data_IF_306700080867
#
_entry.id   IF_306700080867
#
_cell.length_a   1.000
_cell.length_b   1.000
_cell.length_c   1.000
_cell.angle_alpha   90.00
_cell.angle_beta   90.00
_cell.angle_gamma   90.00
#
_symmetry.space_group_name_H-M   'P 1'
#
loop_
_entity.id
_entity.type
_entity.pdbx_description
1 polymer ?
#
# COMPACT_ATOMS: atom_id res chain seq x y z
N UNK A 1 32.80 11.21 -84.35
CA UNK A 1 31.80 11.97 -83.34
C UNK A 1 31.96 10.91 -82.67
N UNK A 2 32.65 10.17 -81.46
CA UNK A 2 32.50 8.66 -80.87
C UNK A 2 31.38 9.44 -79.23
N UNK A 3 30.70 8.68 -79.15
CA UNK A 3 29.86 8.69 -77.89
C UNK A 3 30.32 7.90 -77.22
N UNK A 4 30.52 7.91 -75.75
CA UNK A 4 30.77 6.65 -74.58
C UNK A 4 30.05 6.84 -73.83
N UNK A 5 29.04 5.92 -73.61
CA UNK A 5 28.43 5.50 -72.65
C UNK A 5 28.73 5.00 -71.62
N UNK A 6 28.73 5.29 -70.57
CA UNK A 6 29.38 4.82 -68.95
C UNK A 6 28.21 4.01 -67.98
N UNK A 7 28.13 2.82 -68.43
CA UNK A 7 27.39 1.97 -67.37
C UNK A 7 27.33 2.05 -66.40
N UNK A 8 27.03 2.59 -65.03
CA UNK A 8 26.92 2.74 -63.75
C UNK A 8 25.96 1.41 -63.25
N UNK A 9 26.72 1.02 -62.68
CA UNK A 9 25.91 -0.52 -61.54
C UNK A 9 25.38 0.14 -60.73
N UNK A 10 24.22 -0.01 -60.10
CA UNK A 10 23.49 0.12 -59.06
C UNK A 10 23.73 -1.09 -58.32
N UNK A 11 24.05 -1.29 -56.95
CA UNK A 11 24.15 -2.19 -55.97
C UNK A 11 22.78 -1.64 -54.60
N UNK A 12 21.66 -2.56 -54.82
CA UNK A 12 21.02 -2.30 -54.30
C UNK A 12 21.13 -3.27 -52.64
N UNK A 13 21.13 -2.08 -51.28
CA UNK A 13 21.53 -2.64 -50.40
C UNK A 13 20.26 -2.65 -49.88
N UNK A 14 20.05 -3.95 -49.37
CA UNK A 14 18.82 -4.66 -48.44
C UNK A 14 18.61 -3.39 -47.11
N UNK A 15 17.29 -2.78 -46.94
CA UNK A 15 16.74 -2.86 -45.77
C UNK A 15 16.44 -3.64 -45.28
N UNK A 16 17.16 -4.35 -44.08
CA UNK A 16 16.53 -5.61 -43.11
C UNK A 16 15.66 -4.43 -42.18
N UNK A 17 14.27 -4.30 -42.33
CA UNK A 17 13.43 -4.00 -41.32
C UNK A 17 13.01 -4.85 -40.04
N UNK A 18 13.71 -4.29 -38.91
CA UNK A 18 14.44 -5.59 -37.67
C UNK A 18 12.43 -4.74 -36.74
N UNK A 19 11.48 -5.53 -37.30
CA UNK A 19 10.09 -4.88 -36.51
C UNK A 19 10.50 -5.68 -35.09
N UNK A 20 10.71 -4.57 -34.17
CA UNK A 20 10.59 -4.74 -32.82
C UNK A 20 9.38 -4.65 -32.27
N UNK A 21 9.15 -6.44 -32.04
CA UNK A 21 7.81 -6.44 -30.99
C UNK A 21 8.05 -5.74 -29.96
N UNK A 22 7.26 -4.54 -29.58
CA UNK A 22 7.05 -4.04 -28.03
C UNK A 22 6.29 -5.21 -27.90
N UNK A 23 6.76 -6.14 -26.12
CA UNK A 23 6.05 -6.70 -25.75
C UNK A 23 5.58 -5.75 -24.62
N UNK A 24 4.04 -5.03 -24.51
CA UNK A 24 3.79 -4.52 -23.41
C UNK A 24 3.92 -5.43 -22.06
N UNK A 25 4.50 -5.40 -21.15
CA UNK A 25 3.86 -6.38 -20.24
C UNK A 25 3.00 -5.51 -19.27
N UNK A 26 1.94 -5.91 -19.18
CA UNK A 26 0.99 -5.34 -18.26
C UNK A 26 1.77 -5.77 -16.79
N UNK A 27 2.36 -4.69 -16.05
CA UNK A 27 2.58 -4.61 -14.87
C UNK A 27 1.33 -4.76 -14.31
N UNK A 28 0.49 -5.91 -14.27
CA UNK A 28 -0.14 -6.49 -12.73
C UNK A 28 0.53 -6.05 -12.03
N UNK A 29 -0.40 -4.88 -11.08
CA UNK A 29 0.07 -4.96 -9.73
C UNK A 29 0.57 -5.79 -8.65
N UNK A 30 1.37 -5.98 -8.04
CA UNK A 30 1.29 -7.27 -6.99
C UNK A 30 2.90 -8.35 -7.28
N UNK A 31 3.59 -8.47 -8.14
CA UNK A 31 4.79 -8.99 -8.05
C UNK A 31 5.87 -9.58 -7.94
N UNK A 32 6.79 -8.47 -7.78
CA UNK A 32 8.18 -8.85 -7.48
C UNK A 32 8.90 -7.39 -6.50
N UNK A 33 8.14 -6.98 -6.34
CA UNK A 33 8.49 -5.56 -4.73
C UNK A 33 7.49 -5.85 -3.49
N UNK A 34 6.82 -7.05 -3.68
CA UNK A 34 5.78 -6.99 -2.31
C UNK A 34 6.79 -7.61 -0.71
N UNK A 35 6.21 -6.97 0.03
CA UNK A 35 7.43 -6.81 1.07
C UNK A 35 8.81 -6.02 0.80
N UNK A 36 8.76 -5.37 0.20
CA UNK A 36 9.85 -4.00 0.58
C UNK A 36 9.72 -3.30 0.76
N UNK A 37 10.34 -2.90 1.93
CA UNK A 37 10.16 -1.44 2.34
C UNK A 37 10.62 -0.47 1.89
N UNK A 38 10.29 0.70 1.05
CA UNK A 38 11.43 2.01 -0.02
C UNK A 38 12.52 2.40 1.32
N UNK A 39 13.26 2.67 0.61
CA UNK A 39 14.70 3.64 1.58
C UNK A 39 14.11 4.72 1.92
N UNK A 40 14.63 4.79 3.18
CA UNK A 40 13.95 5.73 3.70
C UNK A 40 13.07 5.56 4.67
N UNK A 41 12.31 4.83 4.80
CA UNK A 41 10.92 4.03 5.52
C UNK A 41 11.56 3.28 6.47
N UNK A 42 10.48 3.47 7.80
CA UNK A 42 10.77 2.76 9.05
C UNK A 42 9.97 1.69 9.01
N UNK A 43 10.09 0.95 9.56
CA UNK A 43 9.28 -0.52 9.91
C UNK A 43 8.64 -0.48 11.28
N UNK A 44 7.20 -1.26 11.05
CA UNK A 44 6.13 -1.56 12.57
C UNK A 44 6.69 -3.28 12.16
N UNK A 45 6.96 -3.59 13.07
CA UNK A 45 7.05 -5.21 13.52
C UNK A 45 6.24 -5.76 14.59
N UNK A 46 5.63 -6.27 14.18
CA UNK A 46 4.58 -7.51 15.20
C UNK A 46 4.82 -8.75 15.14
N UNK A 47 4.07 -9.73 15.53
CA UNK A 47 4.99 -10.98 15.78
C UNK A 47 4.41 -11.72 14.56
N UNK A 48 3.12 -11.20 13.77
CA UNK A 48 2.09 -11.49 12.54
C UNK A 48 2.76 -10.78 11.14
N UNK A 49 3.06 -9.79 11.28
CA UNK A 49 3.27 -8.84 10.15
C UNK A 49 4.10 -7.91 10.20
N UNK A 50 4.34 -7.38 9.72
CA UNK A 50 5.58 -6.04 9.85
C UNK A 50 4.79 -5.37 8.16
N UNK A 51 5.18 -3.37 8.54
CA UNK A 51 4.46 -2.95 7.64
C UNK A 51 5.48 -1.49 7.57
N UNK A 52 5.83 -0.54 6.58
CA UNK A 52 6.71 0.30 6.32
C UNK A 52 5.93 1.70 7.01
N UNK A 53 6.26 3.01 7.00
CA UNK A 53 5.97 3.69 7.48
C UNK A 53 7.17 5.19 7.11
N UNK A 54 6.83 5.67 6.38
CA UNK A 54 7.97 7.09 5.63
C UNK A 54 8.06 8.18 6.75
N UNK A 55 9.62 7.68 7.30
CA UNK A 55 9.94 8.60 7.99
C UNK A 55 10.41 10.11 7.85
N UNK A 56 10.90 10.30 6.69
CA UNK A 56 11.35 11.53 5.67
C UNK A 56 9.63 12.28 5.59
N UNK A 57 8.57 11.38 5.78
CA UNK A 57 7.59 12.54 5.50
C UNK A 57 6.83 12.69 7.16
N UNK A 58 7.30 12.74 8.22
CA UNK A 58 7.09 12.96 9.36
C UNK A 58 6.16 11.78 10.48
N UNK A 59 6.52 10.61 10.24
CA UNK A 59 6.12 9.24 10.91
C UNK A 59 6.72 8.97 11.76
N UNK A 60 6.57 8.37 12.93
CA UNK A 60 7.36 8.30 14.10
C UNK A 60 6.66 6.74 14.76
N UNK A 61 7.42 5.85 15.29
CA UNK A 61 6.74 5.25 15.91
C UNK A 61 6.22 5.23 17.44
N UNK A 62 5.21 4.91 17.96
CA UNK A 62 4.66 5.15 19.16
C UNK A 62 5.47 4.28 20.06
N UNK A 63 5.69 4.14 21.00
CA UNK A 63 5.86 3.55 22.51
C UNK A 63 4.82 2.36 22.76
N UNK A 64 4.89 1.43 22.91
CA UNK A 64 3.83 0.67 23.49
C UNK A 64 2.97 1.38 24.92
N UNK A 65 3.42 2.40 25.68
CA UNK A 65 2.56 2.41 27.24
C UNK A 65 1.89 3.94 26.10
N UNK A 66 1.87 4.27 25.01
CA UNK A 66 1.37 5.67 23.99
C UNK A 66 0.07 5.28 23.36
N UNK A 67 0.21 4.11 22.76
CA UNK A 67 -0.45 3.42 22.08
C UNK A 67 -1.69 3.02 22.67
N UNK A 68 -2.94 2.88 22.06
CA UNK A 68 -4.16 2.49 22.35
C UNK A 68 -4.32 0.86 22.75
N UNK A 69 -4.63 0.29 23.73
CA UNK A 69 -4.97 -0.89 23.89
C UNK A 69 -5.06 -1.52 22.82
N UNK A 70 -5.53 -1.57 21.83
CA UNK A 70 -6.46 -2.43 20.59
C UNK A 70 -4.77 -2.16 19.41
N UNK A 71 -3.68 -1.57 19.85
CA UNK A 71 -2.94 -1.90 18.79
C UNK A 71 -1.74 -2.21 18.82
N UNK A 72 -1.29 -3.44 18.39
CA UNK A 72 -0.33 -3.74 18.25
C UNK A 72 1.01 -2.99 18.30
N UNK A 73 0.90 -2.35 17.28
CA UNK A 73 1.88 -1.59 16.45
C UNK A 73 1.59 0.08 16.09
N UNK A 74 2.07 1.62 16.38
CA UNK A 74 1.27 2.17 15.22
C UNK A 74 2.68 3.28 15.54
N UNK A 75 2.81 4.16 14.42
CA UNK A 75 3.15 5.74 13.85
C UNK A 75 2.54 6.62 13.50
N UNK A 76 2.76 7.69 13.97
CA UNK A 76 2.01 9.24 13.89
C UNK A 76 2.53 9.71 13.06
N UNK A 77 2.02 10.47 12.45
CA UNK A 77 2.23 12.05 11.78
C UNK A 77 1.80 12.86 12.62
N UNK A 78 2.54 13.62 13.40
CA UNK A 78 2.13 14.73 14.00
C UNK A 78 3.00 16.18 13.63
N UNK A 79 1.68 17.15 12.75
CA UNK A 79 1.93 18.41 12.88
C UNK A 79 0.99 19.40 13.58
N UNK A 80 2.11 20.16 14.46
CA UNK A 80 1.55 21.62 14.85
C UNK A 80 0.79 21.29 15.95
N UNK A 81 1.03 19.77 16.58
CA UNK A 81 0.40 18.74 17.79
C UNK A 81 -0.62 18.15 17.08
N UNK A 82 -1.27 18.07 16.32
CA UNK A 82 -2.47 16.98 15.41
C UNK A 82 -1.90 16.21 14.73
N UNK A 83 -3.01 14.97 14.80
CA UNK A 83 -2.27 13.83 14.30
C UNK A 83 -2.46 13.74 12.80
N UNK A 84 -2.10 13.96 11.74
CA UNK A 84 -2.27 14.14 10.53
C UNK A 84 -2.72 12.88 9.59
N UNK A 85 -1.55 12.11 10.06
CA UNK A 85 -1.45 10.49 10.15
C UNK A 85 -1.30 9.43 10.70
N UNK A 86 -1.21 8.50 10.54
CA UNK A 86 -1.51 7.01 11.70
C UNK A 86 -1.38 6.01 10.02
N UNK A 87 -0.41 5.30 11.31
CA UNK A 87 -0.43 3.51 10.62
C UNK A 87 -0.47 2.57 11.83
N UNK A 88 -1.68 1.97 11.64
CA UNK A 88 -1.56 1.04 13.03
C UNK A 88 -1.71 -0.37 12.61
N UNK A 89 -1.02 -1.49 13.24
CA UNK A 89 -1.44 -2.59 13.09
C UNK A 89 -2.33 -3.18 14.44
N UNK A 90 -3.39 -3.91 13.80
CA UNK A 90 -4.16 -4.70 15.57
C UNK A 90 -4.31 -5.98 15.27
N UNK A 91 -3.91 -6.92 15.82
CA UNK A 91 -4.05 -8.42 16.29
C UNK A 91 -4.91 -8.83 17.01
N UNK A 92 -5.32 -9.83 16.76
CA UNK A 92 -6.60 -11.03 17.47
C UNK A 92 -7.79 -9.91 17.80
N UNK A 93 -7.73 -9.08 16.25
CA UNK A 93 -9.02 -7.95 16.18
C UNK A 93 -10.68 -8.82 16.59
N UNK A 94 -10.34 -9.94 16.00
CA UNK A 94 -11.90 -10.25 15.99
C UNK A 94 -11.65 -11.52 16.26
N UNK A 95 -12.58 -12.61 16.38
CA UNK A 95 -12.51 -13.94 16.97
C UNK A 95 -13.53 -14.91 15.57
N UNK A 96 -13.27 -16.22 15.47
CA UNK A 96 -14.13 -16.74 14.54
C UNK A 96 -13.87 -16.15 13.23
N UNK A 97 -12.70 -15.27 12.96
CA UNK A 97 -11.92 -15.34 11.23
C UNK A 97 -11.22 -16.59 11.19
N UNK A 98 -11.30 -16.75 9.96
CA UNK A 98 -10.51 -17.90 9.54
C UNK A 98 -9.60 -17.42 8.10
N UNK A 99 -10.23 -16.63 7.41
CA UNK A 99 -9.93 -16.41 5.97
C UNK A 99 -10.15 -14.41 5.81
N UNK A 100 -8.96 -14.21 5.07
CA UNK A 100 -9.36 -12.72 4.49
C UNK A 100 -10.60 -12.04 4.25
N UNK A 101 -11.40 -12.60 4.05
CA UNK A 101 -12.69 -11.97 3.49
C UNK A 101 -13.50 -11.54 4.71
N UNK A 102 -13.63 -12.64 5.95
CA UNK A 102 -13.88 -12.32 7.17
C UNK A 102 -13.05 -11.27 7.86
N UNK A 103 -11.69 -11.50 7.73
CA UNK A 103 -10.95 -10.44 8.40
C UNK A 103 -11.40 -9.10 7.96
N UNK A 104 -11.38 -8.76 6.43
CA UNK A 104 -11.72 -7.76 5.81
C UNK A 104 -12.72 -7.18 6.60
N UNK A 105 -14.01 -8.03 6.35
CA UNK A 105 -15.54 -7.51 7.02
C UNK A 105 -15.67 -6.98 8.45
N UNK A 106 -14.51 -7.75 9.50
CA UNK A 106 -14.31 -7.60 10.33
C UNK A 106 -14.02 -6.22 10.71
N UNK A 107 -12.68 -5.79 10.31
CA UNK A 107 -11.41 -5.06 10.28
C UNK A 107 -12.64 -3.36 9.48
N UNK A 108 -13.25 -3.66 8.60
CA UNK A 108 -14.10 -2.67 7.49
C UNK A 108 -15.49 -2.34 8.61
N UNK A 109 -16.08 -3.31 9.75
CA UNK A 109 -16.80 -2.70 10.57
C UNK A 109 -16.00 -1.77 11.51
N UNK A 110 -15.11 -1.89 11.69
CA UNK A 110 -14.52 -0.74 12.66
C UNK A 110 -14.32 0.96 11.80
N UNK A 111 -14.47 0.53 10.36
CA UNK A 111 -14.40 2.18 9.93
C UNK A 111 -15.86 2.95 10.50
N UNK A 112 -15.55 3.78 10.81
CA UNK A 112 -16.34 4.70 11.42
C UNK A 112 -18.07 4.81 11.27
N UNK A 113 -18.98 5.36 11.38
CA UNK A 113 -19.99 6.05 11.21
C UNK A 113 -20.12 7.27 10.43
N UNK A 114 -20.62 7.51 8.90
CA UNK A 114 -20.12 8.84 8.66
C UNK A 114 -19.13 8.45 7.52
N UNK A 115 -18.11 7.24 7.53
CA UNK A 115 -17.43 7.39 6.81
C UNK A 115 -17.60 6.43 5.11
N UNK A 116 -17.33 6.63 4.19
CA UNK A 116 -17.84 5.99 2.80
C UNK A 116 -16.27 5.35 2.35
N UNK A 117 -16.89 3.93 2.41
CA UNK A 117 -16.30 3.02 1.06
C UNK A 117 -15.96 3.26 0.03
N UNK A 118 -14.77 3.17 -0.72
CA UNK A 118 -14.75 4.10 -1.76
C UNK A 118 -14.17 2.17 -2.66
N UNK A 119 -13.73 1.90 -2.43
CA UNK A 119 -13.45 0.31 -2.59
C UNK A 119 -12.82 -1.03 -2.33
N UNK A 120 -12.87 -2.03 -2.76
CA UNK A 120 -12.65 -2.97 -2.07
C UNK A 120 -11.93 -3.97 -2.89
N UNK A 121 -10.37 -4.53 -2.62
CA UNK A 121 -10.23 -5.45 -3.63
C UNK A 121 -9.18 -6.48 -2.57
N UNK A 122 -8.86 -7.68 -3.50
CA UNK A 122 -8.31 -8.68 -2.74
C UNK A 122 -6.51 -8.17 -3.03
N UNK A 123 -6.07 -8.43 -2.53
CA UNK A 123 -4.61 -8.27 -3.03
C UNK A 123 -3.52 -9.41 -2.22
N UNK A 124 -2.44 -9.63 -2.79
CA UNK A 124 -1.50 -10.33 -2.29
C UNK A 124 -0.22 -9.97 -1.33
N UNK A 125 -0.03 -10.03 -1.02
CA UNK A 125 0.91 -9.45 0.40
C UNK A 125 2.50 -10.59 0.12
N UNK A 126 3.11 -10.13 0.65
CA UNK A 126 4.48 -10.95 0.89
C UNK A 126 4.22 -11.53 2.09
N UNK A 127 4.98 -12.87 2.31
CA UNK A 127 5.01 -13.89 3.08
C UNK A 127 6.17 -14.27 3.20
N UNK A 128 6.51 -15.02 4.44
CA UNK A 128 7.82 -15.60 4.81
C UNK A 128 8.23 -16.52 3.91
N UNK A 129 6.96 -17.43 3.55
CA UNK A 129 7.15 -18.59 2.54
C UNK A 129 6.65 -18.29 1.53
N UNK A 130 5.42 -17.92 1.64
CA UNK A 130 4.66 -18.10 -0.14
C UNK A 130 3.76 -16.60 0.48
N UNK A 131 3.79 -15.84 -0.71
CA UNK A 131 2.57 -14.91 -0.66
C UNK A 131 0.92 -15.34 0.30
N UNK A 132 0.99 -14.13 0.88
CA UNK A 132 -0.57 -14.43 1.76
C UNK A 132 -1.77 -13.02 1.38
N UNK A 133 -2.74 -13.84 0.81
CA UNK A 133 -4.22 -13.06 0.70
C UNK A 133 -4.91 -12.57 1.36
N UNK A 134 -5.03 -11.15 1.27
CA UNK A 134 -5.32 -9.96 1.94
C UNK A 134 -6.57 -9.50 1.31
N UNK A 135 -6.99 -8.21 2.02
CA UNK A 135 -8.06 -7.66 1.38
C UNK A 135 -7.79 -5.96 1.94
N UNK A 136 -7.68 -5.25 0.66
CA UNK A 136 -7.79 -3.66 1.24
C UNK A 136 -9.17 -3.07 1.05
N UNK A 137 -9.34 -2.19 1.95
CA UNK A 137 -10.49 -1.27 1.97
C UNK A 137 -10.04 -0.49 2.01
N UNK A 138 -10.44 0.78 0.63
CA UNK A 138 -10.03 1.94 0.70
C UNK A 138 -11.28 2.70 0.80
N UNK A 139 -11.05 3.91 2.25
CA UNK A 139 -12.21 4.38 1.98
C UNK A 139 -12.05 6.22 2.73
N UNK A 140 -12.99 7.23 2.92
CA UNK A 140 -13.04 8.16 3.30
C UNK A 140 -13.69 8.90 4.21
N UNK A 141 -13.35 9.51 5.34
CA UNK A 141 -13.88 10.02 6.64
C UNK A 141 -14.00 11.39 6.29
N UNK A 142 -14.28 11.91 7.72
CA UNK A 142 -14.38 13.15 8.53
C UNK A 142 -13.87 13.04 9.63
N UNK A 143 -12.61 14.16 10.34
CA UNK A 143 -12.14 14.06 11.14
C UNK A 143 -13.40 14.85 12.16
N UNK A 144 -13.68 14.36 13.92
CA UNK A 144 -14.68 14.42 14.32
C UNK A 144 -13.92 15.79 15.33
N UNK A 145 -12.95 16.25 14.94
CA UNK A 145 -12.12 17.19 15.96
C UNK A 145 -11.85 17.35 17.48
N UNK A 146 -11.63 16.04 17.57
CA UNK A 146 -11.28 15.58 18.69
C UNK A 146 -9.75 15.71 19.66
N UNK A 147 -9.72 15.91 20.45
CA UNK A 147 -8.05 16.49 20.93
C UNK A 147 -7.10 15.78 20.13
N UNK A 148 -6.06 16.63 19.72
CA UNK A 148 -4.69 15.95 19.17
C UNK A 148 -5.38 15.47 17.78
N UNK A 149 -6.88 15.93 17.18
CA UNK A 149 -7.02 15.75 15.78
C UNK A 149 -7.19 16.71 15.00
N UNK A 150 -7.38 16.49 13.65
CA UNK A 150 -7.67 17.89 12.63
C UNK A 150 -9.11 18.09 12.99
N UNK A 151 -9.21 19.22 12.88
CA UNK A 151 -10.32 19.99 13.02
C UNK A 151 -11.20 19.43 12.15
N UNK A 152 -12.86 19.64 13.35
CA UNK A 152 -14.14 18.56 12.54
C UNK A 152 -14.39 19.03 11.24
N UNK A 153 -15.00 17.77 10.52
CA UNK A 153 -15.24 18.34 9.20
C UNK A 153 -14.26 17.77 8.35
N UNK A 154 -12.39 17.97 8.64
CA UNK A 154 -11.62 17.68 7.78
C UNK A 154 -11.06 16.98 7.23
N UNK A 155 -11.66 16.88 5.45
CA UNK A 155 -11.48 15.30 4.54
C UNK A 155 -10.07 14.69 5.39
N UNK A 156 -10.56 13.09 5.88
CA UNK A 156 -9.49 11.89 5.86
C UNK A 156 -9.81 11.02 4.54
N UNK A 157 -8.85 10.55 4.28
CA UNK A 157 -8.76 9.36 3.15
C UNK A 157 -7.94 8.57 4.29
N UNK A 158 -8.36 6.85 3.99
CA UNK A 158 -8.01 5.66 4.52
C UNK A 158 -8.03 4.58 4.17
N UNK A 159 -7.07 3.51 4.51
CA UNK A 159 -7.17 2.39 3.57
C UNK A 159 -6.57 1.48 5.10
N UNK A 160 -7.30 -0.20 5.11
CA UNK A 160 -7.59 -1.14 5.87
C UNK A 160 -6.77 -1.76 4.77
N UNK A 161 -5.62 -2.51 5.26
CA UNK A 161 -5.55 -4.38 4.67
C UNK A 161 -5.84 -5.22 5.83
N UNK A 162 -6.52 -5.82 5.57
CA UNK A 162 -6.93 -7.07 6.79
C UNK A 162 -6.79 -8.54 5.78
N UNK A 163 -5.98 -9.60 6.66
CA UNK A 163 -6.04 -11.02 6.52
C UNK A 163 -5.81 -11.77 7.82
N UNK A 164 -5.42 -13.43 7.72
CA UNK A 164 -4.97 -13.63 8.48
C UNK A 164 -3.79 -14.52 8.45
N UNK A 165 -2.75 -14.26 9.38
CA UNK A 165 -1.06 -15.17 9.40
C UNK A 165 -1.26 -16.41 8.97
N UNK A 166 -0.36 -17.10 9.01
CA UNK A 166 0.14 -18.61 8.64
C UNK A 166 -0.17 -19.39 10.15
N UNK A 167 -0.74 -18.92 10.95
CA UNK A 167 -1.21 -19.03 12.59
C UNK A 167 -2.28 -18.80 12.41
N UNK A 168 -3.15 -18.60 11.57
CA UNK A 168 -4.52 -18.40 11.97
C UNK A 168 -4.82 -17.00 12.95
N UNK A 169 -3.80 -15.99 12.49
CA UNK A 169 -3.91 -15.03 13.83
C UNK A 169 -4.80 -13.99 12.75
N UNK A 170 -5.63 -13.19 13.04
CA UNK A 170 -6.51 -12.01 11.89
C UNK A 170 -5.78 -10.96 12.88
N UNK A 171 -5.38 -9.80 11.56
CA UNK A 171 -4.25 -8.75 11.10
C UNK A 171 -5.10 -7.83 10.68
N UNK A 172 -5.19 -6.79 11.14
CA UNK A 172 -5.53 -5.09 10.25
C UNK A 172 -4.59 -4.49 10.36
N UNK A 173 -4.34 -3.70 9.26
CA UNK A 173 -3.55 -2.38 9.36
C UNK A 173 -4.21 -1.39 8.83
N UNK A 174 -4.36 -0.16 9.45
CA UNK A 174 -5.39 0.85 8.91
C UNK A 174 -4.05 1.92 8.68
N UNK A 175 -4.20 2.81 7.66
CA UNK A 175 -3.34 3.77 7.33
C UNK A 175 -4.31 5.18 6.88
N UNK A 176 -4.65 6.26 7.63
CA UNK A 176 -5.12 6.96 7.58
C UNK A 176 -4.55 8.27 7.58
N UNK A 177 -4.99 9.42 6.74
CA UNK A 177 -3.95 11.13 6.43
C UNK A 177 -5.01 11.72 6.10
N UNK A 178 -4.66 12.71 6.42
CA UNK A 178 -5.69 14.18 5.76
C UNK A 178 -5.61 14.13 4.22
N UNK A 179 -6.68 14.54 3.64
CA UNK A 179 -7.04 14.04 2.30
C UNK A 179 -5.79 14.73 1.43
N UNK A 180 -4.77 14.07 0.50
CA UNK A 180 -4.14 14.68 -0.07
C UNK A 180 -2.61 14.73 0.61
N UNK A 181 -2.58 14.32 1.40
CA UNK A 181 -1.01 14.33 1.84
C UNK A 181 -0.78 12.71 1.65
N UNK A 182 -1.25 11.83 1.84
CA UNK A 182 -0.80 10.76 0.75
C UNK A 182 -1.49 10.63 -0.60
N UNK A 183 -0.40 10.16 -1.52
CA UNK A 183 -0.72 9.92 -2.97
C UNK A 183 -0.91 8.47 -2.73
N UNK A 184 -2.17 7.98 -4.24
CA UNK A 184 -2.69 6.85 -4.42
C UNK A 184 -1.18 5.92 -4.16
N UNK A 185 -0.29 6.26 -4.68
CA UNK A 185 1.22 5.92 -4.63
C UNK A 185 1.49 5.99 -3.33
N UNK A 186 2.00 6.27 -2.82
CA UNK A 186 2.30 6.14 -1.17
C UNK A 186 1.05 5.49 -0.91
N UNK A 187 -0.06 5.29 -1.53
CA UNK A 187 -0.99 3.99 -0.06
C UNK A 187 -0.55 2.51 -0.87
N UNK A 188 -0.19 2.53 -2.05
CA UNK A 188 0.72 1.36 -2.68
C UNK A 188 1.48 0.99 -1.90
N UNK A 189 2.58 1.76 -1.86
CA UNK A 189 3.75 1.85 -1.38
C UNK A 189 3.93 1.25 -0.31
N UNK A 190 2.63 1.63 0.79
CA UNK A 190 2.08 1.24 2.29
C UNK A 190 2.16 0.16 2.31
N UNK A 191 1.13 -0.41 1.44
CA UNK A 191 0.37 -1.94 1.00
C UNK A 191 1.63 -2.81 0.82
N UNK A 192 2.28 -2.45 -0.68
CA UNK A 192 3.63 -3.01 -0.78
C UNK A 192 4.78 -3.45 0.18
N UNK A 193 4.60 -2.77 1.08
CA UNK A 193 5.50 -2.94 2.34
C UNK A 193 5.19 -3.79 3.38
N UNK A 194 4.10 -4.41 3.36
CA UNK A 194 3.59 -5.33 4.33
C UNK A 194 4.14 -6.51 4.09
N UNK A 195 4.80 -7.55 5.09
CA UNK A 195 4.69 -8.73 4.93
C UNK A 195 4.08 -9.87 6.01
N UNK A 196 4.03 -10.67 5.96
CA UNK A 196 3.02 -11.59 6.31
C UNK A 196 3.95 -12.87 6.96
N UNK A 197 3.79 -13.00 8.65
CA UNK A 197 4.76 -13.97 9.16
C UNK A 197 4.51 -15.44 9.38
#
# INVERSE_FOLDING_TARGET
MTLTSTSTKFRALGAAVVATLGLTLLSGCGGEDAGTVPDGWGTLDTKSVSVGYPEAAGYAPQPAAERGKANAAVALKVEKGLRTGMVSVQLNFATGVGDAGEAAAAAGAGIGLGATRKDTQDVRLAGEESAQEARRIDYEFTSSGEESTPAKGTRMTGVVVAGVDSKDVPFAIRINAVKGELSPADLDSFVGSVTVR
#
